data_IF_909847665984
#
_entry.id   IF_909847665984
#
_cell.length_a   1.000
_cell.length_b   1.000
_cell.length_c   1.000
_cell.angle_alpha   90.00
_cell.angle_beta   90.00
_cell.angle_gamma   90.00
#
_symmetry.space_group_name_H-M   'P 1'
#
loop_
_entity.id
_entity.type
_entity.pdbx_description
1 polymer ?
#
# COMPACT_ATOMS: atom_id res chain seq x y z
N UNK A 1 22.46 0.27 4.90
CA UNK A 1 21.36 -0.37 4.34
C UNK A 1 20.96 -1.86 4.70
N UNK A 2 20.06 -1.26 5.55
CA UNK A 2 19.31 -2.64 6.16
C UNK A 2 18.95 -4.16 5.28
N UNK A 3 18.90 -5.16 6.13
CA UNK A 3 18.38 -6.42 5.20
C UNK A 3 17.04 -5.98 5.05
N UNK A 4 16.30 -6.93 3.74
CA UNK A 4 15.30 -7.17 3.35
C UNK A 4 14.14 -7.53 3.88
N UNK A 5 14.70 -9.17 4.80
CA UNK A 5 14.47 -9.45 6.01
C UNK A 5 13.69 -8.88 7.21
N UNK A 6 15.05 -7.97 7.67
CA UNK A 6 14.32 -6.56 8.47
C UNK A 6 13.60 -5.56 8.26
N UNK A 7 13.80 -5.39 7.44
CA UNK A 7 12.55 -4.05 6.42
C UNK A 7 11.48 -4.88 6.54
N UNK A 8 11.36 -5.74 6.33
CA UNK A 8 10.07 -6.73 6.08
C UNK A 8 9.35 -6.96 7.78
N UNK A 9 10.25 -7.40 8.41
CA UNK A 9 9.70 -7.62 10.22
C UNK A 9 9.51 -6.82 10.78
N UNK A 10 10.20 -4.82 10.64
CA UNK A 10 9.69 -3.98 10.97
C UNK A 10 8.57 -3.35 10.62
N UNK A 11 8.22 -3.40 9.19
CA UNK A 11 7.09 -2.98 8.52
C UNK A 11 5.85 -4.54 8.99
N UNK A 12 6.40 -5.57 9.75
CA UNK A 12 4.75 -6.35 10.12
C UNK A 12 4.27 -5.79 11.03
N UNK A 13 5.06 -5.06 12.42
CA UNK A 13 5.24 -4.79 13.69
C UNK A 13 4.37 -3.56 13.36
N UNK A 14 4.70 -2.53 12.83
CA UNK A 14 4.14 -1.06 12.71
C UNK A 14 2.52 -1.65 11.79
N UNK A 15 2.21 -2.40 11.06
CA UNK A 15 0.77 -2.69 10.66
C UNK A 15 0.44 -3.78 11.83
N UNK A 16 0.69 -4.36 12.59
CA UNK A 16 0.04 -5.56 13.20
C UNK A 16 -0.56 -6.47 12.82
N UNK A 17 0.60 -7.17 11.54
CA UNK A 17 0.40 -8.42 10.72
C UNK A 17 1.36 -9.24 11.54
N UNK A 18 0.77 -10.48 11.45
CA UNK A 18 1.70 -11.78 12.22
C UNK A 18 2.88 -12.15 11.41
N UNK A 19 2.74 -12.50 10.13
CA UNK A 19 3.97 -12.97 8.92
C UNK A 19 2.84 -13.39 7.76
N UNK A 20 4.10 -12.83 6.54
CA UNK A 20 4.20 -13.37 5.02
C UNK A 20 4.27 -14.72 4.78
N UNK A 21 3.40 -15.17 4.19
CA UNK A 21 3.27 -16.43 3.43
C UNK A 21 4.66 -16.11 1.98
N UNK A 22 5.11 -17.39 1.87
CA UNK A 22 6.53 -17.04 0.62
C UNK A 22 5.98 -16.57 -0.41
N UNK A 23 4.89 -16.51 -0.70
CA UNK A 23 4.71 -15.92 -2.29
C UNK A 23 4.16 -14.78 -1.95
N UNK A 24 3.65 -14.21 -1.05
CA UNK A 24 3.58 -12.74 -0.84
C UNK A 24 4.69 -11.94 -0.21
N UNK A 25 5.63 -12.39 0.60
CA UNK A 25 7.32 -12.11 0.42
C UNK A 25 7.94 -11.99 -0.43
N UNK A 26 7.91 -12.94 -1.66
CA UNK A 26 8.68 -13.00 -3.05
C UNK A 26 8.19 -11.74 -3.87
N UNK A 27 6.67 -11.14 -3.61
CA UNK A 27 5.50 -10.49 -4.31
C UNK A 27 6.60 -9.03 -4.21
N UNK A 28 6.61 -8.91 -2.47
CA UNK A 28 7.37 -7.73 -2.31
C UNK A 28 8.94 -7.42 -2.52
N UNK A 29 9.72 -8.91 -2.42
CA UNK A 29 10.90 -8.67 -2.89
C UNK A 29 11.72 -8.57 -4.09
N UNK A 30 10.29 -8.83 -4.86
CA UNK A 30 10.75 -8.49 -6.81
C UNK A 30 11.00 -7.07 -7.13
N UNK A 31 9.79 -6.57 -6.86
CA UNK A 31 10.01 -5.33 -7.26
C UNK A 31 11.33 -4.13 -6.73
N UNK A 32 11.54 -4.40 -4.80
CA UNK A 32 13.26 -4.35 -4.71
C UNK A 32 14.06 -4.54 -5.24
N UNK A 33 13.89 -5.54 -6.35
CA UNK A 33 15.11 -6.06 -6.91
C UNK A 33 14.96 -5.53 -8.63
N UNK A 34 14.10 -4.64 -8.94
CA UNK A 34 13.68 -4.22 -10.31
C UNK A 34 13.62 -4.90 -11.05
N UNK A 35 12.37 -6.02 -10.59
CA UNK A 35 11.37 -7.06 -11.57
C UNK A 35 10.28 -6.91 -11.27
N UNK A 36 9.50 -7.16 -11.72
CA UNK A 36 8.49 -7.37 -12.07
C UNK A 36 7.55 -8.89 -11.59
N UNK A 37 6.54 -9.14 -11.10
CA UNK A 37 6.13 -10.35 -10.59
C UNK A 37 4.42 -10.17 -10.97
N UNK A 38 4.45 -11.63 -10.46
CA UNK A 38 2.91 -11.94 -11.04
C UNK A 38 2.53 -13.05 -9.90
N UNK A 39 1.26 -12.15 -9.14
CA UNK A 39 1.02 -13.08 -8.24
C UNK A 39 -0.32 -13.67 -8.57
N UNK A 40 -0.32 -15.06 -9.00
CA UNK A 40 -1.72 -16.16 -8.68
C UNK A 40 -1.62 -17.15 -7.46
N UNK A 41 -3.37 -16.10 -6.92
CA UNK A 41 -3.46 -16.75 -5.45
C UNK A 41 -5.40 -16.64 -5.64
N UNK A 42 -5.81 -17.56 -4.83
CA UNK A 42 -7.15 -17.35 -4.39
C UNK A 42 -7.68 -16.19 -3.97
N UNK A 43 -9.12 -15.93 -3.96
CA UNK A 43 -9.25 -15.00 -3.26
C UNK A 43 -9.48 -15.05 -1.74
N UNK A 44 -9.46 -14.35 -0.88
CA UNK A 44 -8.80 -14.05 0.49
C UNK A 44 -7.73 -15.11 0.34
N UNK A 45 -6.50 -15.35 -0.23
CA UNK A 45 -5.32 -16.03 0.15
C UNK A 45 -4.78 -14.57 0.43
N UNK A 46 -4.83 -13.26 0.81
CA UNK A 46 -4.25 -11.88 1.66
C UNK A 46 -3.49 -11.38 0.42
N UNK A 47 -3.70 -11.74 -1.29
CA UNK A 47 -3.35 -10.44 -1.73
C UNK A 47 -3.08 -9.14 -1.23
N UNK A 48 -4.04 -8.43 -0.75
CA UNK A 48 -4.10 -7.33 -0.60
C UNK A 48 -2.66 -7.20 0.81
N UNK A 49 -2.30 -7.95 1.45
CA UNK A 49 -1.48 -7.42 2.44
C UNK A 49 0.35 -7.18 1.69
N UNK A 50 0.24 -7.61 0.19
CA UNK A 50 1.45 -7.51 -0.29
C UNK A 50 1.38 -5.66 -0.81
N UNK A 51 0.69 -5.14 -1.69
CA UNK A 51 0.83 -3.89 -1.21
C UNK A 51 0.22 -2.87 -0.32
N UNK A 52 -0.40 -3.61 1.06
CA UNK A 52 -0.34 -2.70 2.14
C UNK A 52 0.84 -2.55 2.49
N UNK A 53 1.68 -3.68 2.74
CA UNK A 53 3.03 -4.01 3.22
C UNK A 53 4.46 -3.43 2.74
N UNK A 54 3.85 -3.33 1.83
CA UNK A 54 5.49 -2.45 0.38
C UNK A 54 5.24 -1.24 0.91
N UNK A 55 4.96 -0.28 0.98
CA UNK A 55 5.45 1.31 1.09
C UNK A 55 5.79 1.25 1.86
N UNK A 56 5.56 0.41 3.55
CA UNK A 56 6.39 0.02 5.23
C UNK A 56 7.73 0.02 4.32
N UNK A 57 7.75 -1.67 4.36
CA UNK A 57 8.77 -2.08 3.90
C UNK A 57 9.92 -1.35 2.87
N UNK A 58 9.73 -0.42 1.75
CA UNK A 58 10.39 0.52 0.84
C UNK A 58 11.08 1.31 1.96
N UNK A 59 9.71 2.49 2.54
CA UNK A 59 10.30 3.34 3.60
C UNK A 59 11.59 2.57 4.84
N UNK A 60 11.12 1.70 5.21
CA UNK A 60 12.54 1.01 6.46
C UNK A 60 14.07 1.05 5.26
N UNK A 61 13.56 0.17 4.20
CA UNK A 61 14.93 0.32 3.49
C UNK A 61 15.65 1.21 2.64
N UNK A 62 14.63 2.24 1.98
CA UNK A 62 15.37 3.46 2.02
C UNK A 62 15.10 4.68 2.56
N UNK A 63 14.99 4.71 3.81
CA UNK A 63 14.87 5.57 4.82
C UNK A 63 13.46 6.71 4.79
N UNK A 64 12.77 7.20 5.79
CA UNK A 64 11.06 7.37 6.02
C UNK A 64 11.01 8.88 4.98
N UNK A 65 12.68 9.40 4.61
CA UNK A 65 12.09 9.94 3.25
C UNK A 65 11.98 9.71 1.85
N UNK A 66 11.68 8.49 1.94
CA UNK A 66 11.68 8.23 0.62
C UNK A 66 9.85 7.54 0.02
N UNK A 67 8.88 7.77 2.06
CA UNK A 67 7.51 8.34 1.46
C UNK A 67 6.85 7.07 0.28
N UNK A 68 7.34 6.15 0.11
CA UNK A 68 6.89 5.52 -0.51
C UNK A 68 5.10 5.13 -0.89
N UNK A 69 4.57 4.94 -2.29
CA UNK A 69 3.07 4.74 -2.19
C UNK A 69 3.36 3.64 -2.77
N UNK A 70 1.84 3.18 -2.76
CA UNK A 70 1.43 2.08 -4.05
C UNK A 70 0.00 2.71 -4.50
N UNK A 71 0.38 2.29 -5.65
CA UNK A 71 -1.02 2.74 -6.75
C UNK A 71 -1.66 1.11 -7.02
N UNK A 72 -2.91 1.61 -6.51
CA UNK A 72 -3.78 -0.26 -6.67
C UNK A 72 -4.54 0.28 -7.78
N UNK A 73 -4.74 -0.09 -9.26
CA UNK A 73 -5.62 0.03 -10.36
C UNK A 73 -6.29 -1.33 -9.86
N UNK A 74 -7.91 -1.03 -9.74
CA UNK A 74 -9.17 -2.10 -9.74
C UNK A 74 -10.28 -1.04 -10.41
N UNK A 75 -10.89 -2.27 -10.99
CA UNK A 75 -12.16 -2.62 -11.89
C UNK A 75 -13.22 -2.03 -11.66
N UNK A 76 -13.26 -2.49 -10.18
CA UNK A 76 -15.13 -1.78 -9.58
C UNK A 76 -14.74 -0.86 -8.31
N UNK A 77 -15.56 0.15 -8.37
CA UNK A 77 -15.45 1.68 -7.49
C UNK A 77 -16.01 1.04 -6.19
N UNK A 78 -17.17 -0.21 -5.95
CA UNK A 78 -17.37 -0.74 -4.38
C UNK A 78 -16.09 -1.72 -3.80
N UNK A 79 -15.49 -2.40 -4.81
CA UNK A 79 -13.99 -2.61 -3.92
C UNK A 79 -12.89 -1.86 -4.15
N UNK A 80 -12.84 -0.63 -4.39
CA UNK A 80 -12.11 0.49 -3.99
C UNK A 80 -12.36 1.02 -2.70
N UNK A 81 -13.98 1.15 -2.54
CA UNK A 81 -14.39 1.50 -1.28
C UNK A 81 -13.98 0.51 -0.23
N UNK A 82 -14.48 -0.40 0.00
CA UNK A 82 -14.43 -1.31 0.39
C UNK A 82 -12.79 -1.83 0.89
N UNK A 83 -11.63 -1.29 0.37
CA UNK A 83 -10.30 -1.51 -0.21
C UNK A 83 -9.94 -0.34 1.35
N UNK A 84 -9.91 1.26 1.01
CA UNK A 84 -10.03 2.35 1.21
C UNK A 84 -10.32 1.98 2.73
N UNK A 85 -11.46 1.54 2.83
CA UNK A 85 -12.53 1.58 4.45
C UNK A 85 -11.82 1.25 5.25
N UNK A 86 -11.60 -0.31 4.42
CA UNK A 86 -10.49 -1.06 5.77
C UNK A 86 -9.46 -0.69 5.91
N UNK A 87 -8.58 0.04 5.08
CA UNK A 87 -6.76 0.59 5.13
C UNK A 87 -7.45 1.72 6.43
N UNK A 88 -8.21 2.64 6.11
CA UNK A 88 -8.46 3.54 7.25
C UNK A 88 -8.61 3.09 8.37
N UNK A 89 -9.71 2.18 8.47
CA UNK A 89 -9.93 1.60 10.15
C UNK A 89 -8.82 0.83 10.62
N UNK A 90 -8.11 0.64 9.63
CA UNK A 90 -6.56 0.08 10.52
C UNK A 90 -5.63 0.92 10.47
N UNK A 91 -5.64 1.97 10.89
CA UNK A 91 -4.93 3.11 10.60
C UNK A 91 -3.85 3.59 9.46
N UNK A 92 -4.11 2.34 8.41
CA UNK A 92 -3.20 2.93 7.60
C UNK A 92 -3.85 4.09 6.37
N UNK A 93 -3.30 5.12 5.96
CA UNK A 93 -4.24 6.35 5.37
C UNK A 93 -4.27 6.11 3.90
N UNK A 94 -5.29 5.75 3.35
CA UNK A 94 -5.91 5.34 1.92
C UNK A 94 -6.41 6.37 1.10
N UNK A 95 -6.43 6.29 -0.11
CA UNK A 95 -7.44 6.83 -0.57
C UNK A 95 -7.72 6.40 -2.13
N UNK A 96 -8.86 6.95 -2.40
CA UNK A 96 -9.15 6.30 -3.91
C UNK A 96 -9.85 7.82 -4.48
N UNK A 97 -9.64 7.46 -6.19
CA UNK A 97 -10.04 8.48 -7.12
C UNK A 97 -10.77 7.35 -8.30
N UNK A 98 -12.46 7.83 -8.09
CA UNK A 98 -13.02 6.56 -9.21
C UNK A 98 -13.89 7.89 -9.79
N UNK A 99 -14.56 7.58 -11.00
CA UNK A 99 -15.70 8.40 -11.96
C UNK A 99 -16.79 9.00 -10.72
N UNK A 100 -17.15 8.59 -9.85
CA UNK A 100 -18.03 8.86 -8.87
C UNK A 100 -17.45 9.93 -7.75
N UNK A 101 -16.15 10.59 -7.82
CA UNK A 101 -15.86 11.46 -6.92
C UNK A 101 -16.28 12.73 -7.47
N UNK A 102 -16.91 13.65 -5.75
CA UNK A 102 -16.88 15.06 -6.58
C UNK A 102 -15.67 15.61 -6.60
N UNK A 103 -16.03 16.81 -6.94
CA UNK A 103 -14.94 18.36 -6.88
C UNK A 103 -14.68 17.99 -5.98
N UNK A 104 -14.77 18.54 -4.49
CA UNK A 104 -14.83 18.06 -3.41
C UNK A 104 -13.94 16.93 -2.86
N UNK A 105 -14.24 15.90 -3.17
CA UNK A 105 -13.18 14.77 -2.86
C UNK A 105 -12.26 15.25 -3.30
N UNK A 106 -12.20 15.31 -4.76
CA UNK A 106 -10.98 15.88 -5.39
C UNK A 106 -10.05 16.55 -4.74
N UNK A 107 -10.46 17.75 -4.50
CA UNK A 107 -9.53 18.91 -3.50
C UNK A 107 -9.40 18.32 -2.35
N UNK A 108 -9.73 17.60 -1.42
CA UNK A 108 -9.39 16.87 -0.50
C UNK A 108 -8.15 15.99 -0.59
N UNK A 109 -8.74 15.30 -1.59
CA UNK A 109 -7.35 14.65 -1.83
C UNK A 109 -6.54 15.38 -1.95
N UNK A 110 -6.51 16.16 -3.18
CA UNK A 110 -4.70 16.78 -3.65
C UNK A 110 -4.53 17.72 -2.31
N UNK A 111 -5.37 18.36 -1.74
CA UNK A 111 -4.70 19.48 -0.37
C UNK A 111 -3.85 18.67 0.69
N UNK A 112 -4.21 16.84 0.74
CA UNK A 112 -4.06 16.03 1.71
C UNK A 112 -2.65 15.86 1.15
N UNK A 113 -2.30 15.50 0.13
CA UNK A 113 -0.72 15.47 -1.05
C UNK A 113 0.20 16.80 -0.92
N UNK A 114 -0.80 17.79 -1.07
CA UNK A 114 -0.04 19.03 -1.12
C UNK A 114 0.37 19.43 0.97
N UNK A 115 -0.63 19.49 1.48
CA UNK A 115 -0.05 19.22 2.64
C UNK A 115 0.97 18.24 3.56
N UNK A 116 0.86 16.95 3.41
CA UNK A 116 1.51 16.37 3.84
C UNK A 116 2.33 15.41 3.10
N UNK A 117 2.64 16.13 1.95
CA UNK A 117 3.22 15.11 1.09
C UNK A 117 2.24 14.10 0.08
N UNK A 118 3.42 13.13 -0.43
CA UNK A 118 2.67 11.31 -0.77
C UNK A 118 2.92 11.02 0.44
N UNK A 119 3.49 11.09 1.79
CA UNK A 119 3.63 10.55 2.84
C UNK A 119 2.65 10.00 3.99
N UNK A 120 1.09 11.16 3.30
CA UNK A 120 -0.07 11.25 3.71
C UNK A 120 -0.72 10.49 3.27
N UNK A 121 -0.95 9.68 2.20
CA UNK A 121 -1.47 8.69 1.54
C UNK A 121 -0.41 7.73 1.14
N UNK A 122 -0.52 5.96 1.61
CA UNK A 122 0.43 4.79 1.54
C UNK A 122 -0.25 3.89 0.37
N UNK A 123 -1.66 4.43 -0.09
CA UNK A 123 -2.27 3.40 -1.03
C UNK A 123 -3.04 4.50 -1.68
N UNK A 124 -3.31 4.13 -2.67
CA UNK A 124 -3.87 4.99 -3.61
C UNK A 124 -4.84 3.71 -4.64
N UNK A 125 -6.38 3.97 -4.89
CA UNK A 125 -7.24 3.08 -5.56
C UNK A 125 -7.54 3.83 -6.62
N UNK A 126 -7.20 3.63 -7.95
CA UNK A 126 -8.00 3.90 -9.13
C UNK A 126 -8.41 2.43 -9.92
#
# INVERSE_FOLDING_TARGET
MGSIAKAMKDALEATCYSELRDDQRKTIEAPLSGKDVFMSAPTRAGKSLTFELAPYTFDHLFGEACNAIVFVIVPLISLMKDQVSNLNYRGIRASYVGDDCSEEQLEDILNRINRFGWSGIRTFCH
#
